data_IF_037388762450
#
_entry.id   IF_037388762450
#
_cell.length_a   1.000
_cell.length_b   1.000
_cell.length_c   1.000
_cell.angle_alpha   90.00
_cell.angle_beta   90.00
_cell.angle_gamma   90.00
#
_symmetry.space_group_name_H-M   'P 1'
#
loop_
_entity.id
_entity.type
_entity.pdbx_description
1 polymer ?
#
# COMPACT_ATOMS: atom_id res chain seq x y z
N UNK A 1 5.39 10.88 -32.86
CA UNK A 1 5.50 11.64 -31.78
C UNK A 1 4.45 12.67 -31.14
N UNK A 2 3.72 13.31 -32.37
CA UNK A 2 2.39 14.49 -32.31
C UNK A 2 1.56 13.92 -31.66
N UNK A 3 1.00 13.05 -32.03
CA UNK A 3 -0.28 12.24 -31.17
C UNK A 3 0.02 12.33 -29.89
N UNK A 4 1.18 11.90 -29.35
CA UNK A 4 1.27 11.25 -27.92
C UNK A 4 0.98 12.86 -27.07
N UNK A 5 1.51 13.68 -27.53
CA UNK A 5 1.43 15.75 -27.19
C UNK A 5 -0.12 16.01 -27.45
N UNK A 6 -0.90 16.02 -28.21
CA UNK A 6 -2.52 16.02 -28.37
C UNK A 6 -2.88 15.18 -27.29
N UNK A 7 -3.24 14.12 -27.39
CA UNK A 7 -3.80 13.19 -26.45
C UNK A 7 -3.62 13.64 -25.17
N UNK A 8 -1.83 14.26 -24.31
CA UNK A 8 -1.80 14.08 -23.17
C UNK A 8 -2.59 15.55 -23.12
N UNK A 9 -2.70 17.03 -23.96
CA UNK A 9 -3.30 17.99 -23.90
C UNK A 9 -4.92 17.35 -23.39
N UNK A 10 -5.23 16.66 -24.21
CA UNK A 10 -6.93 16.48 -23.93
C UNK A 10 -7.31 16.04 -22.12
N UNK A 11 -6.17 14.83 -21.83
CA UNK A 11 -6.33 14.27 -20.29
C UNK A 11 -5.80 15.08 -19.41
N UNK A 12 -4.77 15.98 -19.81
CA UNK A 12 -4.51 17.18 -19.23
C UNK A 12 -5.11 18.07 -19.16
N UNK A 13 -6.41 18.57 -19.65
CA UNK A 13 -7.35 19.17 -19.32
C UNK A 13 -8.75 18.67 -19.14
N UNK A 14 -8.69 17.36 -18.76
CA UNK A 14 -10.28 16.69 -18.04
C UNK A 14 -9.65 17.53 -16.47
N UNK A 15 -10.68 18.26 -16.05
CA UNK A 15 -11.12 19.02 -15.00
C UNK A 15 -10.89 17.53 -13.62
N UNK A 16 -11.47 17.11 -13.63
CA UNK A 16 -11.05 15.97 -12.93
C UNK A 16 -10.41 15.16 -12.36
N UNK A 17 -9.41 14.77 -13.46
CA UNK A 17 -8.36 14.20 -13.39
C UNK A 17 -6.99 15.53 -12.61
N UNK A 18 -6.73 16.53 -13.24
CA UNK A 18 -6.09 17.33 -13.23
C UNK A 18 -6.44 17.76 -11.05
N UNK A 19 -7.68 17.67 -10.49
CA UNK A 19 -7.96 18.36 -9.58
C UNK A 19 -8.11 16.91 -8.56
N UNK A 20 -8.38 15.71 -9.11
CA UNK A 20 -8.40 14.82 -8.00
C UNK A 20 -6.79 13.27 -8.20
N UNK A 21 -6.51 13.55 -9.46
CA UNK A 21 -4.82 12.55 -9.63
C UNK A 21 -3.89 13.92 -9.49
N UNK A 22 -3.62 14.57 -10.09
CA UNK A 22 -2.53 15.30 -10.01
C UNK A 22 -2.22 15.96 -8.58
N UNK A 23 -3.12 16.32 -7.95
CA UNK A 23 -2.94 17.67 -6.49
C UNK A 23 -2.60 16.16 -5.63
N UNK A 24 -1.56 16.58 -5.16
CA UNK A 24 -1.31 15.52 -3.69
C UNK A 24 -1.91 15.83 -2.63
N UNK A 25 -2.77 17.08 -2.53
CA UNK A 25 -3.55 17.41 -1.04
C UNK A 25 -4.62 16.62 -1.25
N UNK A 26 -5.13 15.81 -2.10
CA UNK A 26 -6.13 15.40 -2.16
C UNK A 26 -5.75 13.78 -1.80
N UNK A 27 -4.86 13.28 -1.42
CA UNK A 27 -4.55 11.93 -0.93
C UNK A 27 -3.12 12.22 0.14
N UNK A 28 -2.74 13.50 0.41
CA UNK A 28 -1.81 13.45 1.32
C UNK A 28 -2.17 12.99 3.08
N UNK A 29 -3.51 13.20 3.03
CA UNK A 29 -4.07 12.72 4.71
C UNK A 29 -3.83 11.05 4.82
N UNK A 30 -3.77 10.39 3.87
CA UNK A 30 -3.79 9.13 3.62
C UNK A 30 -2.43 8.61 4.39
N UNK A 31 -1.19 9.25 3.57
CA UNK A 31 -0.06 9.44 4.02
C UNK A 31 0.40 9.74 5.54
N UNK A 32 -0.34 10.82 6.16
CA UNK A 32 -0.42 11.25 7.43
C UNK A 32 -0.91 10.07 8.27
N UNK A 33 -1.35 9.48 8.11
CA UNK A 33 -2.07 8.11 8.58
C UNK A 33 -1.54 7.20 8.89
N UNK A 34 -0.37 7.18 7.94
CA UNK A 34 0.37 5.82 7.86
C UNK A 34 1.31 6.37 8.21
N UNK A 35 1.96 7.81 8.41
CA UNK A 35 3.19 8.59 9.09
C UNK A 35 2.52 7.78 10.62
N UNK A 36 1.42 8.56 10.96
CA UNK A 36 1.02 8.76 12.91
C UNK A 36 0.80 6.96 13.30
N UNK A 37 0.32 5.71 12.39
CA UNK A 37 0.52 4.15 12.55
C UNK A 37 2.04 4.27 12.82
N UNK A 38 3.28 4.82 11.93
CA UNK A 38 4.48 3.86 12.45
C UNK A 38 4.87 4.96 13.62
N UNK A 39 4.68 5.56 13.98
CA UNK A 39 4.75 6.62 14.95
C UNK A 39 4.66 6.29 16.41
N UNK A 40 2.97 5.68 16.52
CA UNK A 40 2.52 4.79 17.44
C UNK A 40 2.94 3.44 17.57
N UNK A 41 3.12 2.76 16.25
CA UNK A 41 3.81 1.37 16.38
C UNK A 41 5.26 1.08 17.40
N UNK A 42 6.01 2.42 16.82
CA UNK A 42 7.25 2.34 17.70
C UNK A 42 7.36 2.80 18.81
N UNK A 43 6.12 3.52 19.41
CA UNK A 43 6.22 3.67 21.29
C UNK A 43 6.02 2.49 21.85
N UNK A 44 5.25 1.48 21.38
CA UNK A 44 4.09 0.35 21.40
C UNK A 44 5.22 -0.46 21.58
N UNK A 45 6.35 -0.57 20.99
CA UNK A 45 6.88 -1.56 20.73
C UNK A 45 8.40 -1.62 21.39
N UNK A 46 8.55 0.16 21.82
CA UNK A 46 9.67 0.38 22.47
C UNK A 46 8.99 0.07 24.44
N UNK A 47 8.59 0.52 24.47
CA UNK A 47 7.54 -0.23 25.66
C UNK A 47 6.74 -1.72 25.79
N UNK A 48 7.63 -2.24 24.78
CA UNK A 48 6.95 -3.43 25.37
C UNK A 48 5.35 -4.60 25.47
N UNK A 49 4.60 -3.20 25.07
CA UNK A 49 2.91 -3.30 25.60
C UNK A 49 2.42 -4.57 24.10
N UNK A 50 2.08 -5.47 24.55
CA UNK A 50 0.85 -6.26 23.95
C UNK A 50 -0.07 -5.80 23.85
N UNK A 51 -1.15 -5.87 22.52
CA UNK A 51 -1.93 -5.15 21.83
C UNK A 51 -3.36 -5.18 23.10
N UNK A 52 -3.41 -6.70 23.19
CA UNK A 52 -3.80 -7.35 24.81
C UNK A 52 -4.07 -6.35 25.58
N UNK A 53 -3.77 -5.40 26.01
CA UNK A 53 -3.66 -4.19 26.86
C UNK A 53 -4.35 -3.22 26.79
N UNK A 54 -5.16 -3.37 25.20
CA UNK A 54 -5.74 -2.31 24.57
C UNK A 54 -7.02 -2.97 24.62
N UNK A 55 -7.87 -2.82 25.89
CA UNK A 55 -9.17 -3.74 26.04
C UNK A 55 -10.13 -3.32 24.67
N UNK A 56 -10.02 -2.34 24.09
CA UNK A 56 -11.31 -2.39 22.99
C UNK A 56 -10.67 -2.22 21.80
N UNK A 57 -9.13 -2.69 21.21
CA UNK A 57 -8.81 -3.02 20.27
C UNK A 57 -9.47 -3.24 18.76
N UNK A 58 -10.81 -4.32 19.50
CA UNK A 58 -11.34 -4.94 18.40
C UNK A 58 -12.68 -3.88 17.87
N UNK A 59 -13.34 -3.63 19.09
CA UNK A 59 -14.33 -2.92 18.90
C UNK A 59 -13.93 -1.77 17.93
N UNK A 60 -12.81 -0.69 18.10
CA UNK A 60 -12.12 -0.37 16.91
C UNK A 60 -11.86 -0.26 15.83
N UNK A 61 -11.48 -1.88 15.62
CA UNK A 61 -11.27 -2.32 14.34
C UNK A 61 -12.24 -2.67 13.85
N UNK A 62 -13.31 -3.00 14.32
CA UNK A 62 -14.59 -3.48 13.69
C UNK A 62 -15.67 -2.19 13.41
N UNK A 63 -15.32 -1.15 14.14
CA UNK A 63 -15.86 0.03 13.81
C UNK A 63 -15.26 1.28 12.90
N UNK A 64 -14.02 0.69 12.48
CA UNK A 64 -13.29 1.68 11.25
C UNK A 64 -13.73 0.15 9.91
N UNK A 65 -14.12 -0.93 9.86
CA UNK A 65 -14.39 -1.26 8.86
C UNK A 65 -16.03 -0.96 8.86
N UNK A 66 -16.66 -0.96 9.93
CA UNK A 66 -18.20 -0.61 9.47
C UNK A 66 -18.29 0.58 8.46
N UNK A 67 -17.17 1.97 8.96
CA UNK A 67 -17.35 3.00 8.75
C UNK A 67 -16.72 3.00 6.85
N UNK A 68 -15.93 2.13 6.85
CA UNK A 68 -15.40 1.99 5.58
C UNK A 68 -16.60 1.69 4.46
N UNK A 69 -17.11 0.18 4.87
CA UNK A 69 -18.33 -0.02 4.35
C UNK A 69 -19.13 0.79 4.05
N UNK A 70 -19.70 1.75 5.41
CA UNK A 70 -21.10 2.71 5.07
C UNK A 70 -19.91 3.63 3.58
N UNK A 71 -19.39 4.06 3.92
CA UNK A 71 -18.74 5.32 2.90
C UNK A 71 -18.72 4.52 1.66
N UNK A 72 -18.69 3.40 1.17
CA UNK A 72 -18.55 3.28 -0.36
C UNK A 72 -19.75 2.48 -0.62
N UNK A 73 -20.75 1.84 0.54
CA UNK A 73 -22.17 1.66 -0.19
C UNK A 73 -23.00 2.85 -0.48
N UNK A 74 -22.36 4.05 0.08
CA UNK A 74 -22.88 5.14 0.20
C UNK A 74 -22.61 5.78 -1.49
N UNK A 75 -21.22 5.54 -1.77
CA UNK A 75 -21.08 5.64 -2.83
C UNK A 75 -22.26 5.25 -3.79
N UNK A 76 -22.45 4.25 -3.49
CA UNK A 76 -23.07 3.49 -4.56
C UNK A 76 -24.70 3.75 -5.18
N UNK A 77 -25.04 4.24 -3.57
CA UNK A 77 -26.24 4.79 -3.47
C UNK A 77 -26.19 6.29 -4.00
N UNK A 78 -25.64 7.21 -4.24
CA UNK A 78 -25.81 8.12 -4.36
C UNK A 78 -26.31 8.54 -5.67
N UNK A 79 -27.32 9.24 -6.22
CA UNK A 79 -27.74 9.43 -7.29
C UNK A 79 -26.99 9.81 -8.02
N UNK A 80 -26.89 9.17 -9.42
CA UNK A 80 -25.65 10.02 -10.57
C UNK A 80 -26.35 10.70 -10.88
N UNK A 81 -27.20 11.12 -11.19
CA UNK A 81 -28.03 11.95 -12.36
C UNK A 81 -28.60 13.51 -12.11
N UNK A 82 -28.54 13.80 -10.20
CA UNK A 82 -29.01 14.86 -10.11
C UNK A 82 -28.33 15.50 -9.12
N UNK A 83 -26.98 15.36 -8.89
CA UNK A 83 -26.49 16.24 -7.84
C UNK A 83 -26.36 17.63 -7.94
N UNK A 84 -27.47 18.40 -7.26
CA UNK A 84 -27.59 19.83 -7.38
C UNK A 84 -26.53 20.50 -6.36
N UNK A 85 -25.30 21.83 -7.32
CA UNK A 85 -24.37 22.24 -6.83
C UNK A 85 -23.41 21.66 -6.37
N UNK A 86 -21.84 22.76 -6.11
CA UNK A 86 -21.08 21.83 -5.15
C UNK A 86 -21.46 22.34 -3.73
N UNK A 87 -21.84 21.35 -2.99
CA UNK A 87 -22.53 21.48 -1.89
C UNK A 87 -21.51 21.23 -0.78
N UNK A 88 -21.30 21.88 0.57
CA UNK A 88 -20.43 21.36 1.39
C UNK A 88 -20.40 20.06 1.98
N UNK A 89 -21.72 19.26 1.70
CA UNK A 89 -22.04 18.28 2.52
C UNK A 89 -21.16 17.16 1.17
N UNK A 90 -21.06 17.15 0.40
CA UNK A 90 -20.54 16.65 -0.68
C UNK A 90 -19.09 16.78 -0.88
N UNK A 91 -18.69 17.72 -0.85
CA UNK A 91 -17.10 17.77 -0.33
C UNK A 91 -16.61 17.48 1.10
N UNK A 92 -16.99 17.38 2.37
CA UNK A 92 -17.12 16.24 3.32
C UNK A 92 -17.28 14.70 3.05
N UNK A 93 -18.80 14.81 2.35
CA UNK A 93 -18.60 13.29 1.93
C UNK A 93 -17.13 12.34 1.34
N UNK A 94 -17.01 13.32 -0.02
CA UNK A 94 -15.62 13.17 -0.55
C UNK A 94 -14.13 12.76 0.66
N UNK A 95 -14.47 14.21 1.12
CA UNK A 95 -13.15 13.84 2.27
C UNK A 95 -12.99 12.98 3.07
N UNK A 96 -14.19 12.51 3.72
CA UNK A 96 -14.84 11.59 4.39
C UNK A 96 -14.17 9.99 4.12
N UNK A 97 -14.76 9.40 2.73
CA UNK A 97 -14.68 8.47 1.96
C UNK A 97 -12.85 8.02 1.43
N UNK A 98 -12.20 9.33 1.12
CA UNK A 98 -10.67 9.00 1.01
C UNK A 98 -10.25 9.20 2.54
N UNK A 99 -10.60 9.62 3.78
CA UNK A 99 -9.80 9.11 5.12
C UNK A 99 -10.26 7.95 5.43
N UNK A 100 -11.83 7.25 4.84
CA UNK A 100 -11.72 5.59 5.43
C UNK A 100 -11.01 4.91 4.82
N UNK A 101 -10.36 5.31 3.94
CA UNK A 101 -9.24 4.44 2.98
C UNK A 101 -7.81 4.41 3.91
N UNK A 102 -7.55 5.78 4.29
CA UNK A 102 -6.29 5.49 5.08
C UNK A 102 -6.20 5.03 6.73
N UNK A 103 -7.42 5.56 7.46
CA UNK A 103 -7.80 4.76 8.90
C UNK A 103 -7.91 3.43 8.62
N UNK A 104 -8.34 1.96 7.66
CA UNK A 104 -8.93 1.28 7.42
C UNK A 104 -7.15 0.51 7.38
N UNK A 105 -6.76 1.09 6.64
CA UNK A 105 -4.99 0.68 6.46
C UNK A 105 -4.51 0.43 7.44
N UNK A 106 -4.52 1.73 8.12
CA UNK A 106 -3.92 1.67 9.48
C UNK A 106 -4.45 0.77 10.69
N UNK A 107 -5.26 0.58 10.59
CA UNK A 107 -6.01 -0.31 11.86
C UNK A 107 -5.59 -2.13 11.03
N UNK A 108 -5.78 -2.29 9.86
CA UNK A 108 -5.35 -3.34 9.65
C UNK A 108 -3.88 -3.80 9.61
N UNK A 109 -2.96 -3.03 9.66
CA UNK A 109 -1.60 -2.78 9.66
C UNK A 109 -1.25 -3.58 11.17
N UNK A 110 -1.76 -2.62 12.21
CA UNK A 110 -1.62 -2.68 13.88
C UNK A 110 -2.45 -3.93 13.97
N UNK A 111 -3.58 -4.46 13.80
CA UNK A 111 -3.55 -6.01 13.55
C UNK A 111 -3.24 -7.17 12.64
N UNK A 112 -2.84 -6.80 11.96
CA UNK A 112 -2.04 -8.11 11.08
C UNK A 112 -0.22 -7.92 12.44
N UNK A 113 -0.11 -6.75 12.73
CA UNK A 113 1.35 -6.59 13.12
C UNK A 113 1.85 -7.52 14.79
N UNK A 114 0.39 -7.14 15.50
CA UNK A 114 0.53 -7.68 16.44
C UNK A 114 -0.11 -9.41 17.09
N UNK A 115 -0.87 -9.86 15.92
CA UNK A 115 -1.91 -11.05 15.93
C UNK A 115 -0.83 -11.81 14.75
N UNK A 116 0.20 -11.82 15.03
CA UNK A 116 0.73 -12.84 13.68
C UNK A 116 0.05 -14.03 13.11
N UNK A 117 -0.18 -14.96 14.19
CA UNK A 117 -0.94 -16.18 13.95
C UNK A 117 -2.21 -16.54 13.59
N UNK A 118 -3.35 -15.29 12.75
CA UNK A 118 -4.21 -15.12 12.67
C UNK A 118 -4.09 -16.05 10.85
N UNK A 119 -4.63 -16.55 10.25
CA UNK A 119 -5.03 -17.23 9.13
C UNK A 119 -4.61 -16.05 8.27
N UNK A 120 -5.19 -14.65 8.25
CA UNK A 120 -4.49 -13.89 7.51
C UNK A 120 -3.41 -13.66 7.24
N UNK A 121 -2.67 -13.52 8.62
CA UNK A 121 -1.49 -13.12 8.63
C UNK A 121 -0.42 -13.95 7.58
N UNK A 122 -0.89 -15.38 8.11
CA UNK A 122 -0.05 -16.41 7.63
C UNK A 122 0.01 -16.47 6.10
N UNK A 123 -1.32 -16.14 5.07
CA UNK A 123 -1.34 -15.74 4.08
C UNK A 123 -0.77 -14.94 3.52
N UNK A 124 -0.87 -13.74 4.07
CA UNK A 124 -0.35 -12.37 3.72
C UNK A 124 1.26 -12.81 3.51
N UNK A 125 1.20 -13.59 4.39
CA UNK A 125 3.50 -14.03 5.06
C UNK A 125 3.56 -14.81 3.69
N UNK A 126 2.44 -15.51 2.71
CA UNK A 126 2.73 -16.24 2.06
C UNK A 126 3.70 -15.76 1.20
N UNK A 127 4.99 -16.84 0.25
CA UNK A 127 6.22 -16.55 -0.31
C UNK A 127 5.31 -15.96 -1.90
N UNK A 128 4.40 -16.20 -2.68
CA UNK A 128 3.69 -15.73 -3.49
C UNK A 128 3.12 -14.29 -3.45
N UNK A 129 2.76 -13.83 -2.08
CA UNK A 129 1.80 -12.92 -1.77
C UNK A 129 3.26 -11.72 -1.84
N UNK A 130 4.05 -11.96 -0.76
CA UNK A 130 5.65 -11.50 -0.89
C UNK A 130 5.91 -10.87 -2.35
N UNK A 131 5.77 -11.74 -3.01
CA UNK A 131 6.57 -11.54 -4.83
C UNK A 131 5.40 -10.72 -5.13
N UNK A 132 4.74 -10.74 -5.33
CA UNK A 132 3.07 -10.16 -5.28
C UNK A 132 3.24 -8.38 -5.13
N UNK A 133 3.48 -8.28 -4.07
CA UNK A 133 3.78 -7.55 -3.33
C UNK A 133 4.97 -6.22 -3.78
N UNK A 134 5.97 -7.08 -4.42
CA UNK A 134 6.88 -6.20 -4.97
C UNK A 134 6.38 -6.43 -6.36
N UNK A 135 5.77 -6.95 -7.11
CA UNK A 135 5.33 -6.60 -8.40
C UNK A 135 4.50 -5.05 -8.43
N UNK A 136 3.40 -5.17 -7.68
CA UNK A 136 2.30 -4.56 -7.62
C UNK A 136 3.02 -2.64 -7.46
N UNK A 137 4.44 -2.41 -7.04
CA UNK A 137 5.05 -1.38 -6.87
C UNK A 137 5.19 -0.92 -8.55
N UNK A 138 5.79 -2.10 -9.56
CA UNK A 138 6.04 -1.74 -11.00
C UNK A 138 4.96 -1.71 -11.91
N UNK A 139 3.86 -2.38 -11.25
CA UNK A 139 2.26 -2.40 -11.84
C UNK A 139 1.81 -0.93 -11.89
N UNK A 140 2.27 -0.54 -10.63
CA UNK A 140 1.49 1.06 -10.44
C UNK A 140 1.98 1.90 -11.19
N UNK A 141 3.31 1.57 -11.44
CA UNK A 141 4.17 2.89 -11.82
C UNK A 141 2.97 2.79 -13.68
N UNK A 142 3.32 1.31 -14.20
CA UNK A 142 3.07 1.00 -15.56
C UNK A 142 1.36 1.25 -16.00
N UNK A 143 0.67 1.57 -14.86
CA UNK A 143 -0.93 1.04 -15.04
C UNK A 143 -1.51 2.31 -16.03
N UNK A 144 -0.61 3.30 -15.45
CA UNK A 144 -1.45 4.66 -16.27
C UNK A 144 -0.83 4.63 -17.96
N UNK A 145 0.27 4.69 -18.09
CA UNK A 145 0.72 4.25 -19.48
C UNK A 145 -0.22 3.15 -20.74
N UNK A 146 -0.22 2.12 -19.44
CA UNK A 146 -0.84 1.23 -20.61
C UNK A 146 -2.68 1.49 -20.64
N UNK A 147 -3.03 2.21 -19.59
CA UNK A 147 -4.31 3.13 -19.67
C UNK A 147 -4.83 3.42 -20.56
N UNK A 148 -3.59 4.71 -20.83
CA UNK A 148 -3.36 5.72 -21.84
C UNK A 148 -3.02 5.18 -23.13
N UNK A 149 -2.29 4.13 -23.47
CA UNK A 149 -1.97 3.53 -24.72
C UNK A 149 -2.96 2.72 -25.22
N UNK A 150 -3.90 1.75 -24.53
CA UNK A 150 -4.91 1.40 -25.02
C UNK A 150 -6.47 2.26 -24.76
N UNK A 151 -6.62 3.11 -24.20
CA UNK A 151 -8.01 4.37 -24.58
C UNK A 151 -7.53 5.04 -26.07
N UNK A 152 -6.24 5.39 -26.43
CA UNK A 152 -5.68 5.73 -28.03
C UNK A 152 -5.86 4.97 -28.62
N UNK A 153 -6.17 4.20 -28.72
CA UNK A 153 -6.46 3.17 -29.76
C UNK A 153 -7.69 2.39 -29.75
N UNK A 154 -8.75 2.65 -29.21
CA UNK A 154 -10.01 3.02 -29.27
C UNK A 154 -10.47 3.92 -30.47
N UNK A 155 -10.53 3.56 -31.34
CA UNK A 155 -11.46 4.34 -32.39
C UNK A 155 -13.08 3.97 -32.87
N UNK A 156 -13.46 3.04 -31.91
CA UNK A 156 -14.98 3.29 -31.98
C UNK A 156 -15.80 3.30 -30.45
N UNK A 157 -16.82 4.11 -30.63
CA UNK A 157 -17.86 4.88 -29.51
C UNK A 157 -18.02 3.74 -28.63
N UNK A 158 -17.61 3.57 -27.66
CA UNK A 158 -17.75 2.35 -26.69
C UNK A 158 -19.07 2.70 -25.86
N UNK A 159 -20.12 1.74 -26.34
CA UNK A 159 -21.05 1.58 -25.15
C UNK A 159 -20.92 1.24 -24.11
N UNK A 160 -21.24 2.54 -23.27
CA UNK A 160 -20.87 2.53 -21.22
C UNK A 160 -21.70 0.91 -20.82
N UNK A 161 -21.61 0.09 -20.81
CA UNK A 161 -22.47 -0.99 -20.41
C UNK A 161 -21.55 -1.81 -19.58
N UNK A 162 -22.54 -2.12 -18.66
CA UNK A 162 -21.66 -3.21 -17.47
C UNK A 162 -20.74 -4.31 -17.70
N UNK A 163 -20.94 -5.15 -19.11
CA UNK A 163 -20.25 -6.59 -19.28
C UNK A 163 -18.92 -5.59 -19.95
N UNK A 164 -18.94 -4.19 -20.86
CA UNK A 164 -18.10 -4.34 -21.58
C UNK A 164 -17.14 -3.28 -20.56
N UNK A 165 -17.41 -2.65 -19.90
CA UNK A 165 -16.56 -1.86 -18.63
C UNK A 165 -15.93 -3.15 -17.69
N UNK A 166 -16.50 -4.53 -17.76
CA UNK A 166 -15.62 -5.80 -17.23
C UNK A 166 -14.59 -6.04 -17.89
N UNK A 167 -15.02 -6.68 -18.89
CA UNK A 167 -14.11 -7.07 -19.93
C UNK A 167 -12.89 -5.92 -20.44
N UNK A 168 -13.45 -5.10 -20.51
CA UNK A 168 -12.03 -3.51 -20.86
C UNK A 168 -11.36 -3.56 -19.51
N UNK A 169 -11.81 -3.40 -18.26
CA UNK A 169 -10.84 -3.61 -17.34
C UNK A 169 -10.28 -4.78 -16.72
N UNK A 170 -10.50 -5.82 -17.07
CA UNK A 170 -10.00 -7.11 -17.23
C UNK A 170 -8.59 -7.02 -18.37
N UNK A 171 -8.94 -7.05 -19.03
CA UNK A 171 -7.94 -6.54 -20.28
C UNK A 171 -6.82 -5.53 -19.95
N UNK A 172 -7.32 -4.32 -19.34
CA UNK A 172 -6.13 -3.27 -18.95
C UNK A 172 -5.60 -4.09 -17.81
N UNK A 173 -6.20 -4.64 -17.04
CA UNK A 173 -5.50 -5.21 -15.77
C UNK A 173 -4.44 -6.38 -15.80
N UNK A 174 -4.90 -7.41 -16.89
CA UNK A 174 -4.23 -8.56 -17.80
C UNK A 174 -2.35 -7.68 -18.00
N UNK A 175 -2.92 -6.85 -19.08
CA UNK A 175 -2.22 -6.34 -19.89
C UNK A 175 -0.82 -5.51 -18.93
N UNK A 176 -1.11 -4.47 -18.07
CA UNK A 176 -0.68 -3.81 -16.93
C UNK A 176 0.29 -4.82 -16.10
N UNK A 177 -0.10 -5.84 -15.57
CA UNK A 177 0.42 -7.26 -14.89
C UNK A 177 1.87 -7.63 -15.76
N UNK A 178 1.41 -7.86 -16.56
CA UNK A 178 1.92 -7.92 -17.99
C UNK A 178 3.69 -7.34 -18.32
N UNK A 179 2.98 -6.21 -18.18
CA UNK A 179 4.39 -5.45 -18.59
C UNK A 179 4.98 -5.07 -17.23
N UNK A 180 3.93 -4.87 -16.43
CA UNK A 180 4.58 -4.56 -14.69
C UNK A 180 5.79 -5.64 -14.06
N UNK A 181 5.34 -6.99 -14.79
CA UNK A 181 6.27 -8.17 -14.53
C UNK A 181 7.68 -8.08 -15.51
N UNK A 182 7.41 -7.38 -17.04
CA UNK A 182 8.55 -7.48 -17.71
C UNK A 182 9.57 -5.95 -17.01
N UNK A 183 9.07 -5.31 -16.69
CA UNK A 183 9.95 -3.82 -15.79
C UNK A 183 10.51 -4.46 -14.96
N UNK A 184 9.25 -5.23 -14.04
CA UNK A 184 10.40 -5.42 -12.54
C UNK A 184 11.64 -6.71 -12.40
N UNK A 185 11.49 -7.31 -13.59
CA UNK A 185 12.13 -8.47 -14.24
C UNK A 185 14.05 -8.23 -14.82
N UNK A 186 13.26 -7.01 -15.50
CA UNK A 186 14.11 -6.55 -17.00
C UNK A 186 15.01 -4.67 -16.37
N UNK A 187 14.14 -4.48 -15.49
CA UNK A 187 15.00 -3.51 -14.90
C UNK A 187 15.02 -2.99 -13.06
N UNK A 188 14.01 -3.32 -12.52
CA UNK A 188 14.22 -3.42 -11.07
C UNK A 188 14.85 -4.45 -10.23
N UNK A 189 15.01 -5.66 -10.93
CA UNK A 189 15.97 -6.37 -9.96
C UNK A 189 17.34 -6.35 -10.61
N UNK A 190 17.67 -6.03 -11.64
CA UNK A 190 19.06 -5.74 -12.14
C UNK A 190 19.62 -4.38 -11.09
N UNK A 191 18.59 -3.82 -11.05
CA UNK A 191 19.48 -2.11 -10.42
C UNK A 191 19.43 -1.92 -9.37
N UNK A 192 18.24 -2.84 -8.50
CA UNK A 192 18.29 -3.32 -7.53
C UNK A 192 19.68 -4.44 -6.97
N UNK A 193 20.35 -4.51 -7.70
CA UNK A 193 21.27 -5.80 -7.81
C UNK A 193 22.66 -5.31 -7.78
N UNK A 194 22.46 -3.65 -8.23
CA UNK A 194 23.36 -2.72 -9.11
C UNK A 194 23.99 -1.75 -7.70
N UNK A 195 22.98 -1.41 -7.27
CA UNK A 195 22.35 -0.43 -5.91
C UNK A 195 22.48 -1.29 -4.69
N UNK A 196 22.27 -2.35 -4.84
CA UNK A 196 22.69 -2.83 -3.06
C UNK A 196 24.26 -2.75 -2.68
N UNK A 197 25.28 -2.85 -3.93
CA UNK A 197 26.91 -2.43 -3.16
C UNK A 197 27.19 -1.11 -2.60
N UNK A 198 26.12 0.00 -3.57
CA UNK A 198 26.55 1.43 -3.21
C UNK A 198 25.57 1.74 -1.71
N UNK A 199 24.02 0.86 -1.39
CA UNK A 199 23.69 1.67 -0.45
C UNK A 199 24.05 1.20 1.11
N UNK A 200 24.60 -0.28 0.60
CA UNK A 200 25.04 -0.84 2.14
C UNK A 200 25.58 0.11 3.18
N UNK A 201 25.17 0.55 4.16
CA UNK A 201 25.33 1.08 4.98
C UNK A 201 26.47 0.33 5.62
N UNK A 202 28.17 1.27 5.42
CA UNK A 202 29.30 0.80 5.63
C UNK A 202 29.01 0.15 7.64
N UNK A 203 28.51 -0.99 7.72
CA UNK A 203 28.97 -1.50 8.79
C UNK A 203 30.11 -0.91 9.77
N UNK A 204 30.00 -0.12 10.45
CA UNK A 204 30.91 0.19 11.21
C UNK A 204 30.82 -0.97 12.58
N UNK A 205 32.05 -1.86 12.15
CA UNK A 205 31.72 -2.70 13.15
C UNK A 205 32.57 -1.84 14.64
N UNK A 206 31.39 -1.52 15.20
CA UNK A 206 31.97 -1.19 16.45
C UNK A 206 32.87 -2.27 17.31
N UNK A 207 33.76 -2.05 17.88
CA UNK A 207 34.54 -3.40 18.27
C UNK A 207 33.58 -3.66 19.82
N UNK A 208 33.19 -4.86 20.00
CA UNK A 208 32.39 -5.32 20.92
C UNK A 208 33.84 -5.12 22.48
N UNK A 209 33.04 -4.75 23.07
CA UNK A 209 34.26 -3.94 24.12
C UNK A 209 35.12 -5.81 24.80
N UNK A 210 35.91 -5.60 25.48
CA UNK A 210 36.58 -7.00 25.30
C UNK A 210 35.35 -7.61 27.27
N UNK A 211 34.84 -6.78 27.48
CA UNK A 211 33.88 -7.23 28.56
C UNK A 211 32.81 -8.50 28.06
N UNK A 212 32.40 -8.55 27.19
CA UNK A 212 31.32 -8.87 26.87
C UNK A 212 31.78 -10.36 26.28
N UNK A 213 32.79 -10.41 25.81
CA UNK A 213 33.44 -11.33 25.22
C UNK A 213 33.32 -12.68 26.06
N UNK A 214 34.38 -11.90 27.34
CA UNK A 214 34.87 -13.13 28.58
C UNK A 214 33.18 -13.40 29.23
N UNK A 215 32.16 -12.61 29.23
CA UNK A 215 30.82 -13.18 29.98
C UNK A 215 30.16 -14.52 29.13
N UNK A 216 30.79 -14.33 27.61
CA UNK A 216 29.85 -15.63 27.24
C UNK A 216 30.98 -16.62 26.96
N UNK A 217 32.26 -16.34 27.48
CA UNK A 217 33.01 -17.38 26.98
C UNK A 217 32.96 -18.26 29.00
N UNK A 218 32.82 -17.74 29.61
CA UNK A 218 32.22 -17.80 31.19
C UNK A 218 31.08 -18.68 30.68
N UNK A 219 29.92 -18.09 30.78
CA UNK A 219 28.50 -19.26 30.42
C UNK A 219 28.67 -20.14 30.11
N UNK A 220 29.19 -20.68 28.30
CA UNK A 220 29.57 -21.29 27.76
C UNK A 220 30.46 -22.48 28.56
N UNK A 221 31.11 -22.01 29.12
CA UNK A 221 32.15 -23.20 30.05
C UNK A 221 31.58 -23.80 31.52
N UNK A 222 30.29 -22.63 31.60
CA UNK A 222 29.42 -23.15 32.53
C UNK A 222 28.43 -24.27 32.36
N UNK A 223 27.66 -23.78 31.15
CA UNK A 223 26.93 -25.06 30.31
C UNK A 223 27.01 -26.02 30.06
N UNK A 224 28.47 -26.23 29.86
CA UNK A 224 28.87 -27.78 29.29
C UNK A 224 29.49 -28.43 30.48
N UNK A 225 29.70 -27.78 31.64
CA UNK A 225 29.90 -28.39 33.11
C UNK A 225 28.59 -29.43 33.58
N UNK A 226 27.57 -28.21 33.37
CA UNK A 226 26.08 -29.10 33.96
C UNK A 226 25.52 -30.31 33.29
N UNK A 227 26.40 -30.22 31.69
CA UNK A 227 25.48 -31.72 31.33
C UNK A 227 26.76 -32.35 30.91
N UNK A 228 27.58 -32.10 32.16
CA UNK A 228 28.83 -33.89 32.38
C UNK A 228 28.17 -34.23 34.15
N UNK A 229 27.28 -34.36 34.73
CA UNK A 229 26.78 -34.43 35.88
C UNK A 229 25.84 -34.81 35.75
#
# INVERSE_FOLDING_TARGET
MMIVRYVIGEIRNLEYYLKVYVTFESNAGNYFFGIITGIVYHHFNSKGKKLESIKNFNAMFLLAVAFFIKMNVLTVCLPRDHLAEPSLLLALYGSLLKASWGILACFLMFYLTFRPRNLFASFLQHPVMLVLSKLSYSSYVVQYTVVYAIYRNVTTPLMSNAFTTILFTSAVVFITLFVGFLLHVCIEVPVMTLCKPLLAPQRTNFPVSPTEEHLIENKAKTDIKDLSK
#
